data_IF_510412893333
#
_entry.id   IF_510412893333
#
_cell.length_a   1.000
_cell.length_b   1.000
_cell.length_c   1.000
_cell.angle_alpha   90.00
_cell.angle_beta   90.00
_cell.angle_gamma   90.00
#
_symmetry.space_group_name_H-M   'P 1'
#
loop_
_entity.id
_entity.type
_entity.pdbx_description
1 polymer ?
#
# COMPACT_ATOMS: atom_id res chain seq x y z
N UNK A 1 -9.97 2.14 -18.92
CA UNK A 1 -9.09 2.11 -17.72
C UNK A 1 -7.86 3.32 -17.97
N UNK A 2 -7.91 4.34 -17.40
CA UNK A 2 -6.89 4.99 -17.54
C UNK A 2 -5.57 4.55 -17.27
N UNK A 3 -4.38 5.41 -18.43
CA UNK A 3 -3.02 4.63 -18.21
C UNK A 3 -2.17 4.73 -17.24
N UNK A 4 -2.62 5.55 -16.38
CA UNK A 4 -2.09 5.74 -14.78
C UNK A 4 -2.65 4.98 -13.63
N UNK A 5 -3.76 4.45 -14.11
CA UNK A 5 -4.62 2.96 -13.06
C UNK A 5 -3.93 1.51 -13.49
N UNK A 6 -3.77 1.46 -14.91
CA UNK A 6 -2.92 0.51 -15.57
C UNK A 6 -1.54 0.34 -14.76
N UNK A 7 -0.95 1.38 -15.28
CA UNK A 7 0.73 1.65 -14.63
C UNK A 7 0.75 1.10 -13.23
N UNK A 8 0.41 2.09 -12.29
CA UNK A 8 0.06 1.59 -10.82
C UNK A 8 -0.63 -0.16 -10.67
N UNK A 9 -1.79 -0.77 -11.04
CA UNK A 9 -2.20 -1.76 -10.70
C UNK A 9 -1.02 -3.02 -11.36
N UNK A 10 0.04 -2.71 -12.42
CA UNK A 10 0.96 -3.56 -13.17
C UNK A 10 2.06 -3.49 -11.82
N UNK A 11 2.43 -2.19 -11.24
CA UNK A 11 4.20 -2.16 -10.32
C UNK A 11 3.03 -2.56 -8.64
N UNK A 12 2.17 -2.14 -8.25
CA UNK A 12 1.75 -2.84 -7.74
C UNK A 12 2.15 -4.45 -7.12
N UNK A 13 2.00 -5.13 -8.53
CA UNK A 13 1.66 -6.71 -8.38
C UNK A 13 3.58 -6.95 -8.51
N UNK A 14 4.43 -5.85 -9.09
CA UNK A 14 6.27 -6.27 -9.39
C UNK A 14 6.79 -5.88 -8.10
N UNK A 15 6.31 -4.76 -7.56
CA UNK A 15 6.38 -4.43 -5.75
C UNK A 15 5.99 -5.12 -4.90
N UNK A 16 5.14 -5.87 -4.55
CA UNK A 16 4.71 -6.96 -3.73
C UNK A 16 5.34 -7.08 -2.74
N UNK A 17 6.41 -6.79 -2.83
CA UNK A 17 7.44 -8.16 -1.66
C UNK A 17 7.93 -7.45 -0.63
N UNK A 18 8.42 -7.87 0.32
CA UNK A 18 9.42 -7.73 1.86
C UNK A 18 10.44 -6.57 1.64
N UNK A 19 11.28 -6.86 -0.05
CA UNK A 19 12.50 -5.79 -0.21
C UNK A 19 11.79 -4.37 -0.25
N UNK A 20 10.84 -4.63 -1.27
CA UNK A 20 10.36 -2.80 -1.69
C UNK A 20 9.69 -2.66 -0.44
N UNK A 21 8.97 -2.97 0.54
CA UNK A 21 8.28 -2.21 1.48
C UNK A 21 9.35 -2.24 2.60
N UNK A 22 10.59 -2.63 2.60
CA UNK A 22 11.76 -2.46 3.28
C UNK A 22 12.60 -1.14 3.13
N UNK A 23 12.45 -0.69 1.75
CA UNK A 23 13.48 0.00 1.37
C UNK A 23 12.44 1.45 1.61
N UNK A 24 10.96 1.16 1.48
CA UNK A 24 10.26 2.34 1.52
C UNK A 24 9.70 2.21 3.27
N UNK A 25 10.08 1.49 4.12
CA UNK A 25 10.39 2.71 5.61
C UNK A 25 11.09 3.69 5.47
N UNK A 26 11.98 3.80 4.66
CA UNK A 26 12.84 5.37 4.41
C UNK A 26 11.92 6.46 4.64
N UNK A 27 12.23 7.49 4.86
CA UNK A 27 11.76 9.07 5.06
C UNK A 27 11.54 9.58 3.76
N UNK A 28 12.50 9.20 2.81
CA UNK A 28 12.79 9.19 1.21
C UNK A 28 11.64 9.52 0.69
N UNK A 29 10.98 10.28 -0.55
CA UNK A 29 9.90 10.14 -1.43
C UNK A 29 10.13 9.11 -1.85
N UNK A 30 8.42 8.21 -2.02
CA UNK A 30 8.81 7.15 -2.80
C UNK A 30 9.26 6.59 -4.11
N UNK A 31 8.74 7.62 -4.84
CA UNK A 31 9.15 8.49 -6.30
C UNK A 31 10.76 7.87 -6.50
N UNK A 32 11.57 8.46 -5.68
CA UNK A 32 12.91 8.07 -5.77
C UNK A 32 13.84 7.28 -5.43
N UNK A 33 12.91 6.42 -4.21
CA UNK A 33 12.81 4.71 -4.18
C UNK A 33 12.90 4.42 -4.98
N UNK A 34 11.46 4.19 -5.76
CA UNK A 34 10.64 3.14 -6.65
C UNK A 34 11.38 3.19 -8.41
N UNK A 35 12.08 4.28 -8.45
CA UNK A 35 12.15 4.40 -9.48
C UNK A 35 13.54 3.73 -10.15
N UNK A 36 14.48 3.50 -8.86
CA UNK A 36 15.94 2.61 -8.79
C UNK A 36 15.50 0.72 -9.60
N UNK A 37 13.86 0.85 -9.24
CA UNK A 37 13.68 -0.71 -9.23
C UNK A 37 12.60 -0.77 -10.37
N UNK A 38 11.96 0.62 -10.50
CA UNK A 38 11.40 0.26 -11.72
C UNK A 38 11.66 1.23 -13.26
N UNK A 39 11.91 0.51 -14.34
CA UNK A 39 12.32 1.13 -15.46
C UNK A 39 10.91 1.89 -15.94
N UNK A 40 11.02 3.37 -16.19
CA UNK A 40 9.93 3.42 -17.45
C UNK A 40 9.98 3.18 -18.53
N UNK A 41 9.39 2.06 -18.94
CA UNK A 41 9.11 1.06 -19.94
C UNK A 41 8.37 2.11 -21.57
N UNK A 42 7.54 2.90 -20.92
CA UNK A 42 6.56 3.14 -22.25
C UNK A 42 7.21 5.27 -22.56
N UNK A 43 7.46 4.82 -23.58
CA UNK A 43 8.60 6.43 -23.83
C UNK A 43 6.79 7.76 -24.13
N UNK A 44 5.88 6.84 -24.39
CA UNK A 44 4.87 7.60 -24.89
C UNK A 44 4.22 8.23 -23.53
N UNK A 45 4.18 7.90 -22.39
CA UNK A 45 3.45 8.01 -21.30
C UNK A 45 4.44 9.90 -20.60
N UNK A 46 3.85 10.92 -20.48
CA UNK A 46 4.17 11.81 -19.94
C UNK A 46 5.28 11.72 -18.59
N UNK A 47 6.26 12.10 -18.38
CA UNK A 47 6.98 12.46 -16.96
C UNK A 47 6.26 12.62 -16.07
N UNK A 48 5.86 13.89 -16.06
CA UNK A 48 5.11 13.76 -14.66
C UNK A 48 3.74 12.61 -14.24
N UNK A 49 3.50 12.13 -15.48
CA UNK A 49 2.19 11.05 -15.67
C UNK A 49 2.88 9.86 -14.24
N UNK A 50 4.01 9.32 -15.11
CA UNK A 50 4.88 8.52 -14.64
C UNK A 50 5.66 8.82 -13.07
N UNK A 51 6.04 10.23 -13.08
CA UNK A 51 6.13 10.34 -11.72
C UNK A 51 5.31 9.86 -10.39
N UNK A 52 4.10 10.63 -10.65
CA UNK A 52 2.90 10.89 -10.19
C UNK A 52 2.04 9.05 -9.84
N UNK A 53 2.40 8.46 -10.88
CA UNK A 53 1.63 7.17 -10.78
C UNK A 53 2.54 6.37 -9.90
N UNK A 54 4.38 6.36 -9.60
CA UNK A 54 5.14 5.90 -8.87
C UNK A 54 5.01 6.54 -7.43
N UNK A 55 4.93 7.70 -7.45
CA UNK A 55 4.59 8.20 -5.91
C UNK A 55 3.38 7.44 -5.25
N UNK A 56 2.51 7.75 -6.08
CA UNK A 56 1.24 7.10 -5.62
C UNK A 56 1.39 5.37 -5.06
N UNK A 57 1.63 4.71 -6.31
CA UNK A 57 2.07 3.36 -5.91
C UNK A 57 2.98 3.30 -4.61
N UNK A 58 4.02 4.24 -4.33
CA UNK A 58 4.60 4.01 -3.09
C UNK A 58 3.75 4.72 -1.87
N UNK A 59 2.77 5.25 -1.91
CA UNK A 59 2.09 5.32 -0.96
C UNK A 59 0.93 4.66 -0.54
N UNK A 60 0.88 3.49 -1.36
CA UNK A 60 -0.51 2.44 -1.39
C UNK A 60 0.82 1.52 -0.81
N UNK A 61 1.80 1.12 -1.18
CA UNK A 61 2.74 -0.08 -0.73
C UNK A 61 2.69 0.64 1.12
N UNK A 62 4.05 1.67 1.34
CA UNK A 62 4.04 2.27 2.41
C UNK A 62 2.55 2.02 3.57
N UNK A 63 1.47 2.29 2.90
CA UNK A 63 -0.03 2.30 3.63
C UNK A 63 -0.24 0.55 4.25
N UNK A 64 0.29 -0.36 3.66
CA UNK A 64 0.37 -1.88 4.07
C UNK A 64 1.69 -2.16 5.06
N UNK A 65 2.78 -1.29 5.19
CA UNK A 65 3.74 -1.70 6.11
C UNK A 65 3.40 -2.09 7.70
N UNK A 66 3.01 -1.19 7.95
CA UNK A 66 2.28 -1.18 9.31
C UNK A 66 0.88 -2.30 9.69
N UNK A 67 0.23 -2.95 8.25
CA UNK A 67 -0.67 -3.19 8.14
C UNK A 67 -0.42 -4.92 8.24
N UNK A 68 0.96 -4.74 7.63
CA UNK A 68 1.87 -5.94 7.26
C UNK A 68 2.76 -6.75 9.05
N UNK A 69 3.09 -5.39 9.68
CA UNK A 69 3.33 -5.65 11.21
C UNK A 69 2.18 -6.37 12.03
N UNK A 70 1.33 -5.71 12.00
CA UNK A 70 0.89 -6.30 12.49
C UNK A 70 -0.17 -7.45 12.26
N UNK A 71 -1.02 -7.82 11.37
CA UNK A 71 -1.29 -8.86 10.80
C UNK A 71 -0.09 -10.12 10.84
N UNK A 72 0.81 -9.88 10.25
CA UNK A 72 1.96 -11.12 11.44
C UNK A 72 1.99 -11.13 12.63
N UNK A 73 2.21 -10.34 13.27
CA UNK A 73 2.17 -10.36 14.92
C UNK A 73 0.79 -10.98 15.55
N UNK A 74 -0.51 -10.78 14.66
CA UNK A 74 -1.39 -11.18 15.37
C UNK A 74 -1.82 -12.67 14.66
N UNK A 75 -1.31 -12.88 13.43
CA UNK A 75 -0.96 -14.65 13.14
C UNK A 75 -0.10 -15.59 13.90
N UNK A 76 1.17 -14.92 14.45
CA UNK A 76 1.80 -15.81 14.89
C UNK A 76 1.96 -15.93 16.25
N UNK A 77 0.21 -14.93 17.22
CA UNK A 77 0.03 -15.16 18.27
C UNK A 77 -1.69 -15.33 18.31
N UNK A 78 -2.09 -16.09 18.04
CA UNK A 78 -3.71 -16.27 17.66
C UNK A 78 -4.29 -16.10 18.92
N UNK A 79 -4.09 -16.33 19.81
CA UNK A 79 -4.79 -15.68 21.04
C UNK A 79 -4.83 -14.39 21.24
N UNK A 80 -4.22 -13.76 20.45
CA UNK A 80 -4.76 -11.90 20.26
C UNK A 80 -5.85 -11.71 19.45
N UNK A 81 -6.42 -12.89 18.79
CA UNK A 81 -7.17 -12.15 18.11
C UNK A 81 -8.76 -12.21 18.58
N UNK A 82 -8.40 -12.51 20.25
CA UNK A 82 -10.07 -12.71 20.51
C UNK A 82 -9.80 -11.30 21.87
N UNK A 83 -8.71 -10.41 21.91
CA UNK A 83 -8.56 -9.58 22.46
C UNK A 83 -9.49 -8.44 21.86
N UNK A 84 -9.82 -7.59 22.68
CA UNK A 84 -10.33 -6.15 22.43
C UNK A 84 -9.82 -5.41 21.18
N UNK A 85 -10.12 -4.81 20.48
CA UNK A 85 -9.43 -4.10 19.04
C UNK A 85 -8.52 -2.84 20.23
N UNK A 86 -9.50 -2.65 21.50
CA UNK A 86 -8.96 -1.23 22.22
C UNK A 86 -8.10 -1.57 22.93
N UNK A 87 -7.64 -3.05 23.57
CA UNK A 87 -6.89 -3.50 24.33
C UNK A 87 -5.39 -3.55 23.32
N UNK A 88 -5.39 -4.28 21.69
CA UNK A 88 -4.24 -4.39 21.00
C UNK A 88 -4.01 -2.95 20.49
N UNK A 89 -5.06 -2.26 20.16
CA UNK A 89 -4.58 -0.77 19.90
C UNK A 89 -3.64 -0.11 20.90
N UNK A 90 -4.40 -0.05 22.22
CA UNK A 90 -2.83 0.29 23.40
C UNK A 90 -1.54 -0.41 23.48
N UNK A 91 -1.74 -1.94 23.10
CA UNK A 91 -0.44 -2.42 23.25
C UNK A 91 0.22 -2.37 22.08
N UNK A 92 0.23 -2.44 21.14
CA UNK A 92 0.74 -1.89 19.71
C UNK A 92 0.68 -0.25 18.88
N UNK A 93 -0.05 0.88 20.22
CA UNK A 93 0.25 1.98 20.19
C UNK A 93 -0.46 2.35 18.50
N UNK A 94 -1.54 2.20 18.06
CA UNK A 94 -2.50 2.02 16.99
C UNK A 94 -3.73 2.75 16.89
N UNK A 95 -4.68 2.82 16.17
CA UNK A 95 -6.19 3.29 16.11
C UNK A 95 -6.71 1.71 16.32
N UNK A 96 -8.10 1.97 17.71
CA UNK A 96 -8.90 0.59 17.33
C UNK A 96 -9.39 0.25 15.88
N UNK A 97 -9.87 1.20 15.18
CA UNK A 97 -10.14 1.08 14.10
C UNK A 97 -9.67 0.48 12.90
N UNK A 98 -8.09 1.04 13.16
CA UNK A 98 -6.60 0.26 12.01
C UNK A 98 -6.52 -1.69 12.58
N UNK A 99 -6.72 -1.36 14.42
CA UNK A 99 -6.31 -3.30 14.00
C UNK A 99 -7.69 -3.98 14.22
N UNK A 100 -9.13 -3.43 14.31
CA UNK A 100 -10.28 -3.96 13.73
C UNK A 100 -10.43 -4.64 12.59
N UNK A 101 -10.40 -3.77 11.64
CA UNK A 101 -9.92 -3.95 10.76
C UNK A 101 -9.11 -5.23 9.52
N UNK A 102 -7.76 -5.83 10.48
CA UNK A 102 -6.57 -6.28 10.27
C UNK A 102 -7.67 -7.27 11.35
N UNK A 103 -8.34 -7.66 12.70
CA UNK A 103 -8.81 -8.72 12.82
C UNK A 103 -10.19 -9.01 12.48
N UNK A 104 -9.99 -8.49 11.46
CA UNK A 104 -11.72 -8.96 10.72
C UNK A 104 -11.39 -9.61 9.54
N UNK A 105 -10.01 -9.19 8.69
CA UNK A 105 -9.44 -9.95 7.95
C UNK A 105 -9.17 -11.26 8.35
N UNK A 106 -8.23 -10.90 9.59
CA UNK A 106 -7.91 -12.66 9.91
C UNK A 106 -8.61 -13.65 10.08
N UNK A 107 -9.94 -13.38 10.75
CA UNK A 107 -11.33 -13.76 11.24
C UNK A 107 -12.00 -14.51 9.98
N UNK A 108 -12.24 -13.41 8.99
CA UNK A 108 -12.75 -14.23 7.45
C UNK A 108 -11.98 -15.39 7.10
N UNK A 109 -10.55 -15.34 7.42
CA UNK A 109 -9.71 -16.70 6.64
C UNK A 109 -10.01 -17.32 7.56
N UNK A 110 -9.87 -17.09 8.54
CA UNK A 110 -10.17 -18.41 9.94
C UNK A 110 -11.50 -19.52 9.85
N UNK A 111 -12.36 -18.38 9.28
CA UNK A 111 -13.71 -19.23 8.79
C UNK A 111 -13.97 -20.00 7.63
N UNK A 112 -13.11 -19.59 6.83
CA UNK A 112 -12.51 -20.99 5.66
C UNK A 112 -11.90 -22.11 6.28
N UNK A 113 -11.49 -22.07 6.89
CA UNK A 113 -10.25 -23.12 7.74
C UNK A 113 -9.07 -23.22 7.02
N UNK A 114 -8.56 -21.96 6.80
CA UNK A 114 -7.25 -21.42 6.47
C UNK A 114 -6.84 -20.12 7.28
N UNK A 115 -5.35 -20.36 7.20
CA UNK A 115 -5.11 -19.06 7.52
C UNK A 115 -3.86 -18.77 6.82
N UNK A 116 -3.26 -18.27 5.62
CA UNK A 116 -2.38 -17.54 5.61
C UNK A 116 -0.94 -16.90 6.54
N UNK A 117 0.05 -17.28 6.84
CA UNK A 117 0.69 -16.43 7.56
C UNK A 117 1.59 -15.78 6.68
N UNK A 118 1.99 -15.82 5.73
CA UNK A 118 2.71 -15.16 4.73
C UNK A 118 1.76 -13.62 4.31
N UNK A 119 2.13 -12.56 4.74
CA UNK A 119 1.30 -11.61 4.25
C UNK A 119 1.26 -11.18 3.11
N UNK A 120 1.76 -11.21 2.57
CA UNK A 120 2.35 -11.04 0.99
C UNK A 120 0.81 -11.64 0.10
N UNK A 121 0.90 -13.29 0.28
CA UNK A 121 -0.08 -14.24 -0.25
C UNK A 121 -1.61 -13.81 0.58
N UNK A 122 -1.47 -13.63 1.87
CA UNK A 122 -2.87 -13.39 2.20
C UNK A 122 -3.65 -12.04 2.32
N UNK A 123 -2.99 -11.41 1.39
CA UNK A 123 -3.43 -9.43 0.92
C UNK A 123 -2.80 -9.27 -0.44
N UNK A 124 -3.96 -9.04 -1.35
CA UNK A 124 -4.00 -8.80 -2.55
C UNK A 124 -3.76 -7.23 -2.71
N UNK A 125 -2.73 -6.44 -2.54
CA UNK A 125 -2.80 -5.13 -2.90
C UNK A 125 -3.75 -4.55 -4.07
N UNK A 126 -4.93 -3.80 -3.59
CA UNK A 126 -5.61 -3.38 -5.24
C UNK A 126 -5.79 -1.88 -4.84
N UNK A 127 -5.89 -1.37 -5.87
CA UNK A 127 -5.99 -0.52 -6.64
C UNK A 127 -7.55 0.00 -6.97
N UNK A 128 -8.80 0.45 -6.82
CA UNK A 128 -9.65 0.77 -7.89
C UNK A 128 -9.73 2.45 -7.89
N UNK A 129 -9.25 2.98 -7.09
CA UNK A 129 -9.77 4.43 -7.62
C UNK A 129 -9.61 5.19 -9.11
N UNK A 130 -10.64 5.76 -9.68
CA UNK A 130 -10.40 6.49 -10.41
C UNK A 130 -9.80 7.84 -10.45
N UNK A 131 -8.37 7.95 -10.43
CA UNK A 131 -7.60 8.76 -10.41
C UNK A 131 -7.34 9.35 -12.09
N UNK A 132 -8.43 10.45 -12.49
CA UNK A 132 -8.38 11.56 -13.38
C UNK A 132 -7.11 12.35 -12.92
N UNK A 133 -5.68 12.16 -13.21
CA UNK A 133 -4.79 13.53 -13.57
C UNK A 133 -5.08 14.13 -14.73
N UNK A 134 -5.95 15.22 -14.62
CA UNK A 134 -6.01 15.93 -15.40
C UNK A 134 -4.64 16.66 -15.79
N UNK A 135 -3.88 16.94 -17.11
CA UNK A 135 -3.12 17.83 -17.92
C UNK A 135 -3.15 19.17 -17.40
N UNK A 136 -4.38 19.40 -16.71
CA UNK A 136 -4.49 20.97 -17.13
C UNK A 136 -4.68 21.82 -15.55
N UNK A 137 -3.98 21.19 -14.59
CA UNK A 137 -4.58 21.93 -13.14
C UNK A 137 -3.28 22.76 -12.27
N UNK A 138 -2.58 22.92 -13.62
CA UNK A 138 -1.63 24.04 -12.75
C UNK A 138 -1.12 24.89 -12.89
N UNK A 139 -2.50 25.97 -13.73
CA UNK A 139 -2.41 27.49 -13.70
C UNK A 139 -2.87 28.48 -12.60
N UNK A 140 -3.35 27.96 -11.34
CA UNK A 140 -3.36 28.64 -10.40
C UNK A 140 -2.62 28.93 -9.11
N UNK A 141 -1.06 28.06 -9.17
CA UNK A 141 -0.72 28.36 -8.28
C UNK A 141 1.12 28.60 -8.23
N UNK A 142 1.44 29.05 -9.41
CA UNK A 142 2.54 29.28 -10.21
C UNK A 142 2.13 30.91 -11.05
N UNK A 143 1.83 32.03 -10.14
CA UNK A 143 1.85 33.46 -11.12
C UNK A 143 2.79 33.38 -11.92
N UNK A 144 3.29 33.21 -12.80
CA UNK A 144 4.39 33.54 -14.16
C UNK A 144 3.17 34.22 -15.48
N UNK A 145 2.93 35.27 -15.33
CA UNK A 145 2.80 36.20 -16.69
C UNK A 145 4.09 36.19 -17.18
#
# INVERSE_FOLDING_TARGET
MSVNKRQIKRWLKDLWNSETLDKLKEKTKALTILKKDTKRTEKWIPSRVYRNSLELTGQILRSQIERKEIYEFIVNHPCTIIYSENYLANHLEKSPLFILNIQRQIRKQLKKGQIEKDYFKAVKPDFNADIFITSADDSVHNGQF
#
